data_IF_462909992223
#
_entry.id   IF_462909992223
#
_cell.length_a   1.000
_cell.length_b   1.000
_cell.length_c   1.000
_cell.angle_alpha   90.00
_cell.angle_beta   90.00
_cell.angle_gamma   90.00
#
_symmetry.space_group_name_H-M   'P 1'
#
loop_
_entity.id
_entity.type
_entity.pdbx_description
1 polymer ?
#
# COMPACT_ATOMS: atom_id res chain seq x y z
N UNK A 1 36.37 1.98 -31.50
CA UNK A 1 35.72 2.66 -30.64
C UNK A 1 34.53 2.75 -29.47
N UNK A 2 33.81 1.91 -30.09
CA UNK A 2 32.23 2.09 -30.12
C UNK A 2 32.02 1.41 -28.99
N UNK A 3 32.23 0.68 -28.68
CA UNK A 3 31.45 -0.36 -27.09
C UNK A 3 30.95 0.58 -25.90
N UNK A 4 32.31 1.99 -25.79
CA UNK A 4 31.98 2.72 -24.45
C UNK A 4 30.82 3.12 -24.89
N UNK A 5 30.43 3.98 -26.23
CA UNK A 5 28.75 4.58 -26.17
C UNK A 5 27.78 3.68 -25.46
N UNK A 6 27.59 2.44 -26.60
CA UNK A 6 25.79 1.61 -26.08
C UNK A 6 25.82 0.86 -24.82
N UNK A 7 27.31 0.68 -23.87
CA UNK A 7 27.43 0.28 -22.69
C UNK A 7 26.58 1.46 -21.24
N UNK A 8 26.73 2.85 -21.84
CA UNK A 8 26.22 3.70 -21.43
C UNK A 8 24.97 4.02 -21.56
N UNK A 9 24.43 3.94 -22.57
CA UNK A 9 22.81 4.11 -23.17
C UNK A 9 22.15 2.42 -22.46
N UNK A 10 22.72 1.73 -22.02
CA UNK A 10 22.06 0.18 -21.23
C UNK A 10 22.08 0.50 -19.92
N UNK A 11 23.41 1.53 -19.20
CA UNK A 11 23.19 1.47 -18.19
C UNK A 11 22.07 2.84 -17.48
N UNK A 12 22.19 3.92 -18.43
CA UNK A 12 21.12 4.74 -18.31
C UNK A 12 19.39 3.91 -18.71
N UNK A 13 19.58 2.91 -19.25
CA UNK A 13 17.97 2.19 -19.98
C UNK A 13 18.10 1.66 -18.25
N UNK A 14 18.30 0.61 -17.46
CA UNK A 14 18.29 0.10 -16.92
C UNK A 14 17.70 1.14 -15.50
N UNK A 15 18.39 2.14 -15.21
CA UNK A 15 18.16 2.94 -14.02
C UNK A 15 16.79 3.72 -14.45
N UNK A 16 16.14 4.14 -15.46
CA UNK A 16 14.96 4.25 -16.06
C UNK A 16 14.63 3.55 -16.02
N UNK A 17 14.35 2.40 -16.32
CA UNK A 17 13.45 0.88 -16.12
C UNK A 17 13.12 0.85 -14.65
N UNK A 18 14.11 0.71 -13.87
CA UNK A 18 14.54 0.53 -12.66
C UNK A 18 13.07 1.30 -11.72
N UNK A 19 13.49 3.04 -12.04
CA UNK A 19 12.81 3.95 -12.02
C UNK A 19 11.04 4.12 -11.77
N UNK A 20 10.83 3.63 -13.04
CA UNK A 20 9.14 2.82 -13.61
C UNK A 20 8.99 1.86 -13.16
N UNK A 21 9.80 0.36 -12.29
CA UNK A 21 9.06 -0.76 -11.43
C UNK A 21 9.16 -0.05 -10.24
N UNK A 22 9.91 1.60 -9.72
CA UNK A 22 9.68 2.06 -8.34
C UNK A 22 8.43 2.90 -8.34
N UNK A 23 7.91 3.55 -9.47
CA UNK A 23 6.99 4.13 -9.54
C UNK A 23 5.40 3.01 -9.57
N UNK A 24 5.39 2.45 -10.46
CA UNK A 24 4.99 1.25 -10.37
C UNK A 24 4.23 0.55 -8.77
N UNK A 25 5.40 -0.14 -8.35
CA UNK A 25 5.23 -0.91 -7.21
C UNK A 25 4.73 0.53 -5.97
N UNK A 26 5.17 1.27 -6.32
CA UNK A 26 4.63 3.08 -5.04
C UNK A 26 2.92 2.96 -5.64
N UNK A 27 2.48 2.75 -6.44
CA UNK A 27 1.01 3.02 -7.39
C UNK A 27 0.05 1.99 -6.75
N UNK A 28 1.07 0.73 -7.18
CA UNK A 28 0.02 -0.60 -6.57
C UNK A 28 0.24 -0.53 -5.39
N UNK A 29 1.72 -0.12 -4.56
CA UNK A 29 1.59 -0.42 -2.85
C UNK A 29 0.85 0.32 -2.32
N UNK A 30 0.31 1.71 -2.45
CA UNK A 30 -0.81 2.70 -2.26
C UNK A 30 -2.39 2.39 -2.62
N UNK A 31 -2.40 1.66 -4.02
CA UNK A 31 -3.75 1.36 -4.51
C UNK A 31 -3.79 0.10 -3.94
N UNK A 32 -2.79 -0.68 -3.84
CA UNK A 32 -3.06 -1.96 -3.27
C UNK A 32 -3.18 -1.84 -1.75
N UNK A 33 -2.73 -0.93 -0.46
CA UNK A 33 -2.70 -0.97 0.37
C UNK A 33 -4.56 -0.59 0.74
N UNK A 34 -4.61 0.36 0.05
CA UNK A 34 -6.27 0.74 -0.06
C UNK A 34 -7.17 -0.27 -0.62
N UNK A 35 -6.71 -1.29 -1.19
CA UNK A 35 -7.49 -2.54 -2.01
C UNK A 35 -8.03 -3.79 -1.11
N UNK A 36 -6.44 -3.79 -0.45
CA UNK A 36 -7.16 -4.83 0.24
C UNK A 36 -7.63 -4.54 1.36
N UNK A 37 -7.92 -3.55 2.38
CA UNK A 37 -8.71 -2.78 2.96
C UNK A 37 -9.88 -2.78 2.44
N UNK A 38 -10.02 -2.35 1.10
CA UNK A 38 -11.45 -2.65 0.34
C UNK A 38 -12.05 -4.16 0.01
N UNK A 39 -10.70 -4.97 -0.78
CA UNK A 39 -11.07 -6.60 -0.32
C UNK A 39 -12.29 -7.07 1.08
N UNK A 40 -11.04 -6.75 1.95
CA UNK A 40 -11.89 -7.41 3.30
C UNK A 40 -13.02 -6.04 3.61
N UNK A 41 -13.14 -5.08 3.41
CA UNK A 41 -14.12 -4.35 3.66
C UNK A 41 -15.76 -5.24 2.98
N UNK A 42 -15.65 -5.15 1.64
CA UNK A 42 -16.75 -6.39 0.90
C UNK A 42 -16.74 -7.59 1.21
N UNK A 43 -15.68 -8.06 1.68
CA UNK A 43 -15.69 -9.58 2.39
C UNK A 43 -16.36 -9.19 3.51
N UNK A 44 -16.21 -8.78 4.48
CA UNK A 44 -16.59 -8.19 6.04
C UNK A 44 -18.27 -8.14 5.69
N UNK A 45 -18.56 -7.00 5.07
CA UNK A 45 -19.73 -6.41 4.75
C UNK A 45 -20.62 -7.34 4.14
N UNK A 46 -20.32 -8.40 3.44
CA UNK A 46 -21.01 -9.49 2.88
C UNK A 46 -20.68 -10.71 3.89
N UNK A 47 -20.00 -10.41 4.75
CA UNK A 47 -20.13 -11.93 5.58
C UNK A 47 -21.28 -11.03 7.15
N UNK A 48 -21.03 -9.71 6.99
CA UNK A 48 -21.72 -9.50 8.08
C UNK A 48 -23.74 -9.17 7.67
N UNK A 49 -23.70 -9.15 6.44
CA UNK A 49 -25.05 -9.35 5.72
C UNK A 49 -25.64 -10.63 6.06
N UNK A 50 -24.46 -11.50 5.49
CA UNK A 50 -25.16 -12.74 5.79
C UNK A 50 -25.33 -13.39 6.90
N UNK A 51 -24.48 -12.90 8.23
CA UNK A 51 -24.61 -13.22 9.37
C UNK A 51 -26.06 -12.61 9.79
N UNK A 52 -26.48 -11.65 9.38
CA UNK A 52 -27.67 -10.76 9.88
C UNK A 52 -29.04 -11.52 9.30
N UNK A 53 -28.66 -11.87 8.10
CA UNK A 53 -29.81 -12.10 7.31
C UNK A 53 -29.74 -14.21 8.04
N UNK A 54 -29.22 -14.85 8.44
CA UNK A 54 -28.90 -15.99 9.70
C UNK A 54 -29.41 -15.67 10.66
N UNK A 55 -29.31 -14.49 11.15
CA UNK A 55 -29.74 -14.28 12.77
C UNK A 55 -31.29 -13.77 12.72
N UNK A 56 -31.52 -13.21 11.75
CA UNK A 56 -32.64 -12.47 11.41
C UNK A 56 -33.80 -14.03 10.86
N UNK A 57 -33.17 -14.65 10.21
CA UNK A 57 -33.99 -16.34 10.07
C UNK A 57 -34.02 -16.55 11.09
N UNK A 58 -33.11 -16.63 12.52
CA UNK A 58 -33.17 -17.68 13.47
C UNK A 58 -33.97 -16.83 14.60
N UNK A 59 -34.29 -15.22 14.30
CA UNK A 59 -35.07 -14.60 15.21
C UNK A 59 -36.57 -14.63 15.06
N UNK A 60 -37.16 -15.37 13.28
CA UNK A 60 -38.35 -15.29 12.93
C UNK A 60 -39.06 -16.21 13.39
N UNK A 61 -38.68 -16.58 15.41
CA UNK A 61 -39.98 -17.26 15.87
C UNK A 61 -40.28 -15.95 16.88
N UNK A 62 -41.15 -15.30 16.54
CA UNK A 62 -41.89 -13.92 16.96
C UNK A 62 -42.19 -14.82 18.60
N UNK A 63 -41.50 -14.26 19.45
CA UNK A 63 -41.88 -14.36 21.19
C UNK A 63 -42.39 -12.95 21.04
N UNK A 64 -43.63 -13.06 21.42
CA UNK A 64 -44.87 -12.17 21.85
C UNK A 64 -44.50 -11.01 22.98
N UNK A 65 -43.50 -11.41 23.53
CA UNK A 65 -43.35 -10.87 24.83
C UNK A 65 -42.06 -9.49 24.15
N UNK A 66 -41.66 -9.45 23.20
CA UNK A 66 -40.16 -8.96 22.86
C UNK A 66 -40.68 -7.46 22.00
N UNK A 67 -42.23 -7.63 21.37
CA UNK A 67 -42.78 -6.66 20.66
C UNK A 67 -43.16 -5.38 21.60
N UNK A 68 -44.19 -6.16 23.21
CA UNK A 68 -43.93 -5.40 24.02
C UNK A 68 -43.29 -4.63 24.16
N UNK A 69 -42.08 -4.94 24.95
CA UNK A 69 -40.69 -4.22 25.63
C UNK A 69 -40.44 -3.23 24.62
N UNK A 70 -40.50 -3.06 23.13
CA UNK A 70 -40.12 -2.46 22.01
C UNK A 70 -40.76 -1.09 22.11
N UNK A 71 -42.06 -1.53 22.18
CA UNK A 71 -43.12 -0.68 22.48
C UNK A 71 -43.06 0.70 23.64
N UNK A 72 -42.12 0.08 24.38
CA UNK A 72 -42.28 1.05 25.98
C UNK A 72 -40.99 1.43 26.00
N UNK A 73 -39.90 1.43 25.28
CA UNK A 73 -38.71 2.20 25.04
C UNK A 73 -38.98 3.96 24.51
N UNK A 74 -38.74 4.42 25.86
CA UNK A 74 -38.31 6.32 25.22
C UNK A 74 -37.54 6.41 23.94
N UNK A 75 -37.53 7.49 23.30
CA UNK A 75 -36.84 7.70 22.70
C UNK A 75 -35.45 8.63 22.83
N UNK A 76 -34.60 8.06 23.50
CA UNK A 76 -33.37 8.32 24.10
C UNK A 76 -32.62 8.48 22.13
N UNK A 77 -31.76 9.21 22.11
CA UNK A 77 -30.85 9.22 21.10
C UNK A 77 -29.74 8.02 21.42
N UNK A 78 -29.75 7.25 21.02
CA UNK A 78 -28.43 6.36 21.50
C UNK A 78 -26.96 7.21 20.98
N UNK A 79 -26.87 7.58 21.86
CA UNK A 79 -24.89 8.08 21.54
C UNK A 79 -24.71 7.07 20.78
N UNK A 80 -24.69 6.94 19.20
CA UNK A 80 -24.88 5.71 18.64
C UNK A 80 -23.11 5.53 18.63
N UNK A 81 -22.81 4.71 18.92
CA UNK A 81 -21.79 3.49 19.48
C UNK A 81 -20.28 4.09 18.52
N UNK A 82 -19.67 5.03 18.63
CA UNK A 82 -18.52 5.86 17.94
C UNK A 82 -17.96 4.72 17.22
N UNK A 83 -18.41 4.33 15.76
CA UNK A 83 -18.75 2.97 15.43
C UNK A 83 -17.44 2.64 15.40
N UNK A 84 -17.31 1.28 16.17
CA UNK A 84 -15.83 1.34 16.29
C UNK A 84 -15.32 0.68 15.13
N UNK A 85 -15.48 0.24 14.11
CA UNK A 85 -15.18 0.05 13.00
C UNK A 85 -14.48 1.26 12.47
N UNK A 86 -14.57 2.31 12.24
CA UNK A 86 -14.29 3.85 11.60
C UNK A 86 -13.17 3.66 12.68
N UNK A 87 -13.04 3.34 14.02
CA UNK A 87 -11.69 4.12 14.49
C UNK A 87 -10.35 2.50 14.46
N UNK A 88 -11.18 1.68 14.29
CA UNK A 88 -10.05 0.63 13.96
C UNK A 88 -9.58 0.60 12.46
N UNK A 89 -10.55 1.21 11.49
CA UNK A 89 -10.06 1.15 10.37
C UNK A 89 -9.05 2.30 9.90
N UNK A 90 -9.50 3.08 10.13
CA UNK A 90 -8.42 4.56 10.44
C UNK A 90 -6.96 4.29 11.32
N UNK A 91 -7.39 4.02 12.53
CA UNK A 91 -5.85 3.75 13.14
C UNK A 91 -5.08 2.54 12.16
N UNK A 92 -5.57 1.04 12.07
CA UNK A 92 -4.55 0.92 10.96
C UNK A 92 -4.35 1.06 9.91
N UNK A 93 -4.65 2.46 9.20
CA UNK A 93 -4.48 2.88 8.03
C UNK A 93 -3.44 3.70 8.54
N UNK A 94 -3.73 4.67 9.68
CA UNK A 94 -2.72 5.83 9.98
C UNK A 94 -1.35 5.16 10.49
N UNK A 95 -1.54 3.76 10.77
CA UNK A 95 -0.09 3.57 11.70
C UNK A 95 0.56 2.76 10.45
N UNK A 96 -0.15 2.37 9.37
CA UNK A 96 0.45 1.71 8.33
C UNK A 96 1.71 2.74 7.41
N UNK A 97 0.42 3.96 7.49
CA UNK A 97 1.30 5.48 6.70
C UNK A 97 2.47 5.94 7.48
N UNK A 98 2.06 5.98 8.68
CA UNK A 98 3.80 6.79 9.58
C UNK A 98 4.73 5.61 9.53
N UNK A 99 4.21 4.20 10.12
CA UNK A 99 5.43 3.70 9.79
C UNK A 99 5.76 3.58 8.39
N UNK A 100 5.41 3.55 7.19
CA UNK A 100 5.78 3.92 6.09
C UNK A 100 6.87 4.89 5.71
N UNK A 101 6.62 6.17 6.07
CA UNK A 101 7.24 7.45 6.16
C UNK A 101 8.25 7.67 7.23
N UNK A 102 7.87 6.89 8.54
CA UNK A 102 9.42 6.71 8.97
C UNK A 102 10.09 5.84 8.43
N UNK A 103 10.17 4.82 7.73
CA UNK A 103 10.63 4.21 7.11
C UNK A 103 11.30 4.35 5.93
N UNK A 104 10.72 5.19 5.08
CA UNK A 104 11.04 5.82 4.07
C UNK A 104 12.12 6.64 4.36
N UNK A 105 11.67 7.59 5.02
CA UNK A 105 12.97 8.19 5.74
C UNK A 105 14.49 8.11 6.12
N UNK A 106 13.68 6.99 6.50
CA UNK A 106 15.19 6.34 7.61
C UNK A 106 15.81 5.78 6.55
N UNK A 107 15.46 5.16 5.06
CA UNK A 107 15.75 4.62 4.63
C UNK A 107 16.67 5.57 3.29
N UNK A 108 16.33 6.78 3.41
CA UNK A 108 16.67 7.75 2.18
C UNK A 108 17.84 8.25 3.14
N UNK A 109 17.93 8.42 4.82
CA UNK A 109 19.24 9.17 5.32
C UNK A 109 20.12 7.84 5.08
N UNK A 110 20.01 6.92 5.21
CA UNK A 110 20.79 5.34 4.94
C UNK A 110 21.53 5.49 3.64
N UNK A 111 20.91 5.81 2.75
CA UNK A 111 21.31 6.29 0.99
C UNK A 111 22.25 7.10 1.07
N UNK A 112 22.07 8.21 1.66
CA UNK A 112 23.06 9.36 1.74
C UNK A 112 24.26 8.92 2.66
N UNK A 113 24.54 8.06 3.21
CA UNK A 113 25.56 7.36 4.47
C UNK A 113 26.05 6.24 3.14
N UNK A 114 25.69 5.61 3.08
CA UNK A 114 25.77 4.56 2.37
C UNK A 114 25.06 4.23 0.53
N UNK A 115 26.26 4.47 0.01
CA UNK A 115 26.07 4.99 -1.35
C UNK A 115 26.65 3.31 -2.56
N UNK A 116 25.67 2.47 -1.55
CA UNK A 116 26.08 0.94 -2.65
C UNK A 116 24.35 0.01 -3.06
N UNK A 117 24.30 -0.17 -4.65
CA UNK A 117 25.26 -0.56 -4.80
C UNK A 117 26.30 0.43 -5.63
N UNK A 118 27.13 0.62 -5.82
CA UNK A 118 27.89 1.85 -6.84
C UNK A 118 27.12 2.17 -7.85
N UNK A 119 27.27 3.21 -8.40
CA UNK A 119 26.86 3.80 -9.69
C UNK A 119 27.03 3.13 -10.96
N UNK A 120 28.25 2.14 -11.01
CA UNK A 120 28.86 1.66 -11.93
C UNK A 120 28.59 0.12 -12.41
N UNK A 121 27.15 -0.46 -11.08
CA UNK A 121 26.46 -1.47 -11.07
C UNK A 121 25.03 -1.18 -11.13
N UNK A 122 24.60 -0.79 -12.21
CA UNK A 122 22.82 -0.46 -12.03
C UNK A 122 21.87 -1.63 -11.96
N UNK A 123 22.83 -2.56 -12.37
CA UNK A 123 21.91 -3.76 -12.79
C UNK A 123 21.99 -4.13 -11.21
N UNK A 124 22.23 -4.35 -10.30
CA UNK A 124 22.13 -4.77 -8.85
C UNK A 124 20.79 -3.62 -8.14
N UNK A 125 20.99 -2.43 -8.77
CA UNK A 125 19.80 -1.78 -8.04
C UNK A 125 18.76 -1.92 -8.92
N UNK A 126 18.95 -2.53 -10.53
CA UNK A 126 17.36 -2.80 -10.96
C UNK A 126 17.08 -3.98 -10.51
N UNK A 127 18.00 -5.30 -10.03
CA UNK A 127 17.26 -6.18 -9.36
C UNK A 127 16.70 -6.57 -7.81
N UNK A 128 17.37 -5.56 -7.05
CA UNK A 128 16.59 -4.66 -5.59
C UNK A 128 15.25 -4.22 -6.26
N UNK A 129 15.26 -3.28 -6.73
CA UNK A 129 13.88 -3.29 -7.81
C UNK A 129 12.85 -3.72 -7.95
N UNK A 130 13.48 -4.75 -8.67
CA UNK A 130 12.38 -5.81 -9.44
C UNK A 130 11.94 -7.17 -8.02
N UNK A 131 12.99 -7.22 -7.15
CA UNK A 131 12.73 -7.86 -6.24
C UNK A 131 11.33 -7.49 -5.28
N UNK A 132 11.28 -6.02 -5.38
CA UNK A 132 10.21 -5.65 -4.42
C UNK A 132 8.87 -6.00 -5.06
N UNK A 133 8.65 -6.78 -6.30
CA UNK A 133 7.20 -7.00 -6.59
C UNK A 133 7.21 -8.04 -5.74
N UNK A 134 7.92 -8.53 -5.28
CA UNK A 134 7.95 -10.43 -4.25
C UNK A 134 6.99 -9.80 -2.67
N UNK A 135 7.51 -8.39 -2.32
CA UNK A 135 6.61 -7.98 -0.94
C UNK A 135 4.84 -7.45 -1.81
N UNK A 136 4.75 -6.93 -2.52
CA UNK A 136 3.09 -6.64 -2.81
C UNK A 136 2.76 -8.33 -2.74
N UNK A 137 3.25 -9.28 -2.98
CA UNK A 137 2.71 -11.01 -3.49
C UNK A 137 2.56 -11.31 -1.46
N UNK A 138 3.71 -11.17 -0.85
CA UNK A 138 3.54 -11.13 0.76
C UNK A 138 2.65 -10.31 1.32
N UNK A 139 2.24 -9.38 0.97
CA UNK A 139 1.47 -8.41 1.82
C UNK A 139 -0.06 -9.30 0.86
N UNK A 140 0.08 -9.45 -0.05
CA UNK A 140 -1.60 -10.41 -0.29
C UNK A 140 -1.68 -11.85 1.06
N UNK A 141 -0.35 -12.27 1.19
CA UNK A 141 -0.77 -13.43 2.27
C UNK A 141 -0.86 -13.38 3.75
N UNK A 142 -0.86 -12.02 3.94
CA UNK A 142 -0.09 -11.50 5.56
C UNK A 142 -1.71 -11.33 5.89
N UNK A 143 -2.75 -10.85 5.60
CA UNK A 143 -3.62 -10.66 5.86
C UNK A 143 -4.98 -11.33 5.22
N UNK A 144 -5.84 -12.75 4.91
CA UNK A 144 -6.40 -13.11 4.65
C UNK A 144 -7.31 -13.40 5.83
N UNK A 145 -8.98 -13.28 6.34
CA UNK A 145 -10.10 -13.35 7.51
C UNK A 145 -10.29 -14.27 7.10
N UNK A 146 -9.88 -15.31 6.95
CA UNK A 146 -10.72 -17.26 7.20
C UNK A 146 -12.44 -16.56 6.37
N UNK A 147 -11.63 -16.59 5.00
CA UNK A 147 -12.66 -16.69 4.25
C UNK A 147 -12.53 -17.76 3.18
N UNK A 148 -12.50 -18.83 3.18
CA UNK A 148 -12.59 -20.26 2.16
C UNK A 148 -11.62 -20.81 2.50
N UNK A 149 -10.99 -21.10 3.32
CA UNK A 149 -9.93 -22.05 3.27
C UNK A 149 -8.31 -22.02 3.16
N UNK A 150 -7.77 -20.77 2.89
CA UNK A 150 -6.16 -20.36 2.67
C UNK A 150 -6.20 -20.39 3.94
N UNK A 151 -4.60 -21.40 4.25
CA UNK A 151 -4.21 -21.77 4.94
C UNK A 151 -3.77 -20.32 5.75
N UNK A 152 -3.43 -19.35 6.82
CA UNK A 152 -3.40 -18.84 7.32
C UNK A 152 -1.67 -18.34 8.03
N UNK A 153 -1.03 -17.84 7.15
CA UNK A 153 0.45 -17.79 7.26
C UNK A 153 1.10 -17.48 8.76
N UNK A 154 0.28 -16.20 8.52
CA UNK A 154 1.00 -14.81 9.75
C UNK A 154 -0.22 -14.66 10.91
N UNK A 155 0.13 -14.85 12.47
CA UNK A 155 -0.55 -14.90 13.11
C UNK A 155 -0.69 -13.30 14.62
N UNK A 156 0.45 -12.50 13.62
CA UNK A 156 0.78 -11.79 14.29
C UNK A 156 1.18 -9.85 13.90
N UNK A 157 0.53 -8.96 14.26
CA UNK A 157 0.36 -7.74 13.39
C UNK A 157 2.15 -7.11 13.62
N UNK A 158 2.82 -8.06 13.86
CA UNK A 158 4.05 -7.59 14.21
C UNK A 158 4.67 -7.60 12.63
N UNK A 159 4.21 -9.18 12.16
CA UNK A 159 5.12 -9.29 11.07
C UNK A 159 4.41 -8.80 10.06
N UNK A 160 2.92 -8.00 9.68
CA UNK A 160 2.84 -6.98 8.69
C UNK A 160 3.72 -5.72 9.18
N UNK A 161 3.67 -5.08 10.39
CA UNK A 161 4.45 -4.18 10.30
C UNK A 161 6.01 -4.06 10.15
N UNK A 162 6.92 -5.50 10.50
CA UNK A 162 8.05 -5.61 10.44
C UNK A 162 8.24 -5.35 8.71
N UNK A 163 6.88 -6.26 7.70
CA UNK A 163 6.92 -5.89 6.21
C UNK A 163 6.95 -4.68 5.54
N UNK A 164 5.87 -3.84 6.16
CA UNK A 164 5.66 -2.66 5.91
C UNK A 164 6.98 -1.74 6.33
N UNK A 165 8.00 -1.80 7.41
CA UNK A 165 8.87 -1.12 7.62
C UNK A 165 10.21 -1.51 6.83
N UNK A 166 10.31 -2.95 6.48
CA UNK A 166 11.15 -3.34 5.71
C UNK A 166 10.96 -2.70 4.16
N UNK A 167 10.05 -2.64 3.52
CA UNK A 167 9.71 -2.08 2.34
C UNK A 167 9.23 -0.81 2.28
N UNK A 168 9.13 -0.32 3.52
CA UNK A 168 9.11 1.40 3.42
C UNK A 168 11.13 1.65 3.50
N UNK A 169 11.61 1.03 4.22
CA UNK A 169 13.26 1.14 4.15
C UNK A 169 13.94 1.36 2.81
N UNK A 170 13.16 -0.32 2.27
CA UNK A 170 13.57 -0.30 1.07
C UNK A 170 13.69 0.67 -0.10
N UNK A 171 12.35 1.04 -0.21
CA UNK A 171 11.98 2.04 -0.77
C UNK A 171 12.78 3.59 -0.69
N UNK A 172 12.90 4.24 0.42
CA UNK A 172 13.76 5.26 0.87
C UNK A 172 14.63 4.90 0.42
N UNK A 173 15.72 4.20 0.07
CA UNK A 173 17.29 3.84 0.05
C UNK A 173 17.31 3.77 -1.62
N UNK A 174 16.31 2.87 -2.29
CA UNK A 174 16.73 2.59 -3.95
C UNK A 174 15.82 4.32 -4.65
N UNK A 175 15.22 4.80 -4.12
CA UNK A 175 14.73 5.94 -4.89
C UNK A 175 15.39 7.07 -4.58
N UNK A 176 15.71 7.03 -3.32
CA UNK A 176 17.19 8.21 -3.30
C UNK A 176 18.66 7.64 -3.83
N UNK A 177 19.04 6.60 -4.07
CA UNK A 177 19.81 6.27 -4.96
C UNK A 177 19.22 6.39 -6.61
N UNK A 178 18.62 5.86 -7.05
CA UNK A 178 17.39 6.55 -8.31
C UNK A 178 18.17 8.07 -8.69
N UNK A 179 17.41 8.57 -7.73
CA UNK A 179 17.24 10.17 -8.28
C UNK A 179 18.92 11.05 -7.88
N UNK A 180 19.78 10.09 -7.12
CA UNK A 180 21.31 10.50 -7.33
C UNK A 180 21.87 10.20 -8.42
N UNK A 181 21.75 8.73 -8.67
CA UNK A 181 22.75 7.94 -10.15
C UNK A 181 22.14 8.82 -11.56
N UNK A 182 20.26 8.33 -12.03
CA UNK A 182 19.94 9.54 -13.23
C UNK A 182 20.51 10.39 -13.48
N UNK A 183 20.06 11.83 -12.19
CA UNK A 183 20.84 12.64 -13.11
C UNK A 183 22.33 12.90 -13.26
N UNK A 184 23.37 12.47 -13.13
CA UNK A 184 24.66 12.16 -12.91
C UNK A 184 25.61 11.19 -14.13
N UNK A 185 24.01 10.42 -14.84
CA UNK A 185 24.51 9.85 -15.96
C UNK A 185 23.89 10.39 -17.06
N UNK A 186 23.25 11.76 -17.22
CA UNK A 186 23.43 12.54 -18.85
C UNK A 186 23.89 13.34 -18.35
N UNK A 187 23.91 14.33 -19.30
CA UNK A 187 24.94 15.81 -19.58
C UNK A 187 24.70 16.40 -18.52
N UNK A 188 25.31 17.55 -17.95
CA UNK A 188 25.52 18.49 -16.66
C UNK A 188 24.15 19.42 -16.81
N UNK A 189 23.87 20.00 -17.98
CA UNK A 189 22.93 20.83 -18.77
C UNK A 189 21.76 20.17 -18.29
N UNK A 190 21.48 18.82 -18.38
CA UNK A 190 20.15 18.15 -18.51
C UNK A 190 19.86 17.46 -16.75
N UNK A 191 20.99 17.92 -16.03
CA UNK A 191 20.82 16.92 -14.97
C UNK A 191 19.75 17.35 -14.20
N UNK A 192 19.49 18.79 -13.58
CA UNK A 192 18.81 19.59 -12.82
C UNK A 192 17.31 18.66 -13.47
N UNK A 193 16.82 19.17 -14.91
CA UNK A 193 15.85 18.71 -15.62
C UNK A 193 15.22 17.58 -15.22
N UNK A 194 16.02 16.65 -15.41
CA UNK A 194 15.30 14.89 -15.07
C UNK A 194 15.62 15.05 -13.67
N UNK A 195 15.98 15.31 -12.66
CA UNK A 195 16.09 15.22 -11.03
C UNK A 195 14.82 15.63 -10.46
N UNK A 196 14.10 16.99 -11.58
CA UNK A 196 12.96 17.42 -11.42
C UNK A 196 12.16 16.51 -12.13
N UNK A 197 12.11 16.25 -12.84
CA UNK A 197 11.38 15.57 -13.73
C UNK A 197 10.79 13.65 -13.09
N UNK A 198 12.13 13.16 -12.59
CA UNK A 198 12.04 12.02 -11.68
C UNK A 198 10.95 12.14 -10.27
N UNK A 199 11.08 13.38 -10.15
CA UNK A 199 10.19 13.94 -8.50
C UNK A 199 8.97 14.30 -8.64
N UNK A 200 8.86 14.69 -10.19
CA UNK A 200 7.49 15.18 -10.28
C UNK A 200 7.08 13.97 -10.59
N UNK A 201 6.89 13.01 -11.56
CA UNK A 201 6.41 11.62 -11.90
C UNK A 201 6.09 11.10 -10.83
N UNK A 202 7.41 10.68 -9.67
CA UNK A 202 6.48 10.12 -8.61
C UNK A 202 5.54 10.50 -7.85
N UNK A 203 5.81 12.24 -7.50
CA UNK A 203 4.16 12.70 -6.66
C UNK A 203 2.75 12.55 -7.67
N UNK A 204 3.40 12.77 -8.86
CA UNK A 204 1.86 12.35 -9.54
C UNK A 204 1.40 10.99 -9.94
N UNK A 205 2.64 9.81 -9.64
CA UNK A 205 2.57 9.01 -9.51
C UNK A 205 1.27 8.51 -8.15
N UNK A 206 1.88 9.18 -7.22
CA UNK A 206 1.39 8.73 -5.28
C UNK A 206 -0.09 9.49 -5.27
N UNK A 207 -0.69 10.73 -5.97
CA UNK A 207 -1.54 11.58 -6.38
C UNK A 207 -2.68 10.81 -7.17
N UNK A 208 -1.88 10.18 -7.97
CA UNK A 208 -2.91 9.43 -8.79
C UNK A 208 -3.70 8.26 -8.15
N UNK A 209 -2.73 7.28 -7.63
CA UNK A 209 -2.56 6.07 -6.99
C UNK A 209 -3.69 6.41 -5.81
N UNK A 210 -3.76 7.84 -5.26
CA UNK A 210 -4.54 8.03 -3.92
C UNK A 210 -6.00 8.04 -4.57
N UNK A 211 -6.46 9.16 -5.70
CA UNK A 211 -7.59 9.52 -5.99
C UNK A 211 -8.00 8.04 -6.70
N UNK A 212 -7.48 7.45 -7.34
CA UNK A 212 -8.11 5.92 -8.11
C UNK A 212 -8.28 4.70 -7.24
N UNK A 213 -7.54 4.99 -6.22
CA UNK A 213 -8.27 4.27 -4.48
C UNK A 213 -9.56 4.78 -4.17
N UNK A 214 -9.62 6.12 -4.03
CA UNK A 214 -10.68 6.88 -3.48
C UNK A 214 -11.94 6.06 -4.67
N UNK A 215 -11.80 6.65 -5.62
CA UNK A 215 -12.74 6.06 -7.22
C UNK A 215 -13.29 4.69 -6.78
N UNK A 216 -11.94 3.99 -6.50
CA UNK A 216 -13.02 2.04 -6.80
C UNK A 216 -13.52 1.54 -5.17
N UNK A 217 -13.10 2.53 -3.87
CA UNK A 217 -13.77 2.88 -3.04
C UNK A 217 -15.21 3.18 -3.04
N UNK A 218 -15.64 4.80 -3.73
CA UNK A 218 -16.92 4.89 -3.94
C UNK A 218 -17.63 3.92 -4.99
N UNK A 219 -16.59 3.41 -5.80
CA UNK A 219 -17.82 2.58 -7.00
C UNK A 219 -18.30 1.50 -6.26
N UNK A 220 -17.41 0.65 -5.41
CA UNK A 220 -17.89 -0.96 -5.08
C UNK A 220 -18.61 -0.46 -3.62
N UNK A 221 -18.83 0.83 -3.03
CA UNK A 221 -19.97 1.24 -2.49
C UNK A 221 -21.19 1.61 -2.31
N UNK A 222 -21.03 1.82 -3.69
CA UNK A 222 -22.27 2.43 -4.42
C UNK A 222 -23.35 1.39 -4.89
N UNK A 223 -22.55 0.14 -5.01
CA UNK A 223 -23.29 -1.18 -5.18
C UNK A 223 -24.05 -2.04 -4.13
N UNK A 224 -23.70 -1.54 -2.81
CA UNK A 224 -24.19 -2.33 -1.63
C UNK A 224 -25.60 -1.31 -0.99
#
# INVERSE_FOLDING_TARGET
MEKGSWDKYRMLLLLVTAYVVMCITVIIGFTGQFFYWLIFDVCSFSKEQSNRKLNVTKSSKPNEYYTLIQKIQPAYPSIDHLNPLWTVRLYAQVMTFLLFYIGDTFGRILSSKINKPSMEHPRLLFFICLARLLFIILFGFCHFPNTNGFPYIFKHDAIYAILVLTFAISHGYCNSLNLMYAPRRVHAQLSSTVGALMTMALTLGTFIGSILSYGIVTMYGDST
#
